data_IF_127316653351
#
_entry.id   IF_127316653351
#
_cell.length_a   1.000
_cell.length_b   1.000
_cell.length_c   1.000
_cell.angle_alpha   90.00
_cell.angle_beta   90.00
_cell.angle_gamma   90.00
#
_symmetry.space_group_name_H-M   'P 1'
#
loop_
_entity.id
_entity.type
_entity.pdbx_description
1 polymer ?
#
# COMPACT_ATOMS: atom_id res chain seq x y z
N UNK A 1 32.16 36.88 8.49
CA UNK A 1 31.47 36.12 7.39
C UNK A 1 31.43 34.59 7.32
N UNK A 2 29.90 34.11 7.71
CA UNK A 2 29.23 34.11 6.98
C UNK A 2 29.26 33.15 5.90
N UNK A 3 28.85 31.85 5.68
CA UNK A 3 27.44 31.36 6.38
C UNK A 3 27.29 29.88 6.12
N UNK A 4 26.66 29.12 7.53
CA UNK A 4 26.12 27.76 7.52
C UNK A 4 25.45 27.46 6.84
N UNK A 5 25.16 26.28 5.71
CA UNK A 5 23.91 25.99 5.09
C UNK A 5 24.01 24.46 5.37
N UNK A 6 22.76 23.75 6.65
CA UNK A 6 22.62 22.70 6.42
C UNK A 6 21.25 22.79 6.10
N UNK A 7 20.67 21.71 4.64
CA UNK A 7 19.38 21.25 5.08
C UNK A 7 19.01 19.97 5.40
N UNK A 8 18.89 20.16 6.68
CA UNK A 8 17.76 18.49 7.24
C UNK A 8 16.85 18.78 6.32
N UNK A 9 16.48 17.33 5.62
CA UNK A 9 15.27 16.76 5.02
C UNK A 9 14.05 16.24 5.93
N UNK A 10 13.43 17.41 6.07
CA UNK A 10 12.08 16.98 7.18
C UNK A 10 11.43 17.01 5.95
N UNK A 11 10.99 16.15 5.23
CA UNK A 11 9.74 15.61 5.00
C UNK A 11 8.55 15.74 5.82
N UNK A 12 7.68 15.99 6.62
CA UNK A 12 6.72 16.17 6.85
C UNK A 12 5.63 15.76 5.51
N UNK A 13 5.11 14.77 5.50
CA UNK A 13 4.16 14.50 4.88
C UNK A 13 2.70 13.79 5.96
N UNK A 14 2.16 14.56 6.89
CA UNK A 14 0.84 14.48 7.34
C UNK A 14 -0.33 14.82 6.35
N UNK A 15 -0.54 13.92 5.54
CA UNK A 15 -1.67 13.86 4.98
C UNK A 15 -3.00 13.81 5.82
N UNK A 16 -3.69 14.97 5.85
CA UNK A 16 -5.13 15.35 6.08
C UNK A 16 -5.49 15.34 4.54
N UNK A 17 -6.55 14.37 4.23
CA UNK A 17 -7.36 14.55 3.08
C UNK A 17 -8.69 14.74 3.41
N UNK A 18 -9.23 16.01 3.13
CA UNK A 18 -10.25 16.68 3.43
C UNK A 18 -10.85 15.75 1.89
N UNK A 19 -12.24 15.58 1.75
CA UNK A 19 -13.41 15.13 0.72
C UNK A 19 -13.85 15.90 -1.07
N UNK A 20 -13.44 15.00 -1.24
CA UNK A 20 -15.01 15.61 -2.62
C UNK A 20 -14.50 13.99 -3.26
N UNK A 21 -15.89 13.65 -3.49
CA UNK A 21 -16.05 12.42 -4.61
C UNK A 21 -15.75 12.21 -6.21
N UNK A 22 -14.44 11.48 -5.97
CA UNK A 22 -14.38 11.19 -7.23
C UNK A 22 -14.47 10.18 -8.44
N UNK A 23 -14.92 10.24 -9.57
CA UNK A 23 -15.54 9.45 -10.72
C UNK A 23 -14.90 8.03 -10.34
N UNK A 24 -15.17 6.79 -9.39
CA UNK A 24 -15.06 5.36 -9.43
C UNK A 24 -15.76 4.69 -10.82
N UNK A 25 -16.08 6.05 -11.71
CA UNK A 25 -17.29 4.78 -12.61
C UNK A 25 -16.31 3.70 -13.38
N UNK A 26 -14.89 3.92 -13.48
CA UNK A 26 -14.01 2.86 -14.18
C UNK A 26 -13.93 1.81 -13.77
N UNK A 27 -13.57 1.67 -12.33
CA UNK A 27 -13.05 0.70 -11.46
C UNK A 27 -14.35 -0.45 -11.24
N UNK A 28 -14.54 -1.60 -11.34
CA UNK A 28 -15.15 -2.37 -11.03
C UNK A 28 -14.88 -3.16 -9.68
N UNK A 29 -15.81 -3.01 -9.22
CA UNK A 29 -15.83 -3.43 -7.49
C UNK A 29 -15.99 -4.92 -7.59
N UNK A 30 -15.43 -5.76 -6.58
CA UNK A 30 -15.16 -7.35 -6.75
C UNK A 30 -15.15 -7.45 -4.73
N UNK A 31 -16.24 -7.86 -4.39
CA UNK A 31 -16.46 -8.29 -2.87
C UNK A 31 -15.96 -9.33 -2.58
N UNK A 32 -14.72 -9.55 -1.53
CA UNK A 32 -14.57 -10.26 -1.22
C UNK A 32 -14.06 -10.41 0.52
N UNK A 33 -14.70 -10.44 1.34
CA UNK A 33 -14.05 -9.97 2.79
C UNK A 33 -13.64 -10.37 3.14
N UNK A 34 -12.35 -9.80 4.24
CA UNK A 34 -12.83 -8.29 4.57
C UNK A 34 -12.38 -7.63 3.78
N UNK A 35 -11.71 -7.74 2.14
CA UNK A 35 -11.61 -6.86 1.18
C UNK A 35 -12.76 -6.58 0.29
N UNK A 36 -12.41 -5.39 -0.10
CA UNK A 36 -13.45 -4.77 -1.49
C UNK A 36 -12.23 -4.72 -2.38
N UNK A 37 -12.22 -5.35 -3.27
CA UNK A 37 -11.38 -4.36 -4.73
C UNK A 37 -11.89 -3.91 -5.69
N UNK A 38 -11.30 -2.39 -6.16
CA UNK A 38 -11.55 -1.57 -7.22
C UNK A 38 -10.66 -1.85 -7.94
N UNK A 39 -11.23 -2.36 -9.29
CA UNK A 39 -9.84 -2.58 -10.27
C UNK A 39 -10.19 -1.96 -11.54
N UNK A 40 -9.31 -1.53 -12.38
CA UNK A 40 -9.87 -0.87 -13.61
C UNK A 40 -9.81 -1.65 -14.92
N UNK A 41 -8.93 -3.09 -14.31
CA UNK A 41 -9.01 -3.63 -15.58
C UNK A 41 -9.72 -4.11 -15.99
N UNK A 42 -9.96 -5.75 -16.51
CA UNK A 42 -11.60 -6.52 -17.20
C UNK A 42 -11.68 -7.95 -17.06
N UNK A 43 -10.36 -8.32 -16.28
CA UNK A 43 -10.27 -9.46 -15.94
C UNK A 43 -10.49 -10.21 -14.02
N UNK A 44 -11.29 -10.55 -13.74
CA UNK A 44 -11.24 -10.29 -12.37
C UNK A 44 -10.39 -11.95 -12.00
N UNK A 45 -9.88 -12.65 -13.21
CA UNK A 45 -8.73 -13.62 -12.42
C UNK A 45 -7.90 -13.14 -11.84
N UNK A 46 -7.33 -11.60 -11.72
CA UNK A 46 -6.43 -10.99 -11.39
C UNK A 46 -6.55 -10.77 -9.95
N UNK A 47 -7.80 -10.55 -9.86
CA UNK A 47 -8.51 -10.04 -8.38
C UNK A 47 -8.31 -11.63 -7.59
N UNK A 48 -9.17 -12.71 -8.34
CA UNK A 48 -9.29 -13.90 -7.56
C UNK A 48 -7.66 -14.52 -6.93
N UNK A 49 -6.78 -14.00 -7.82
CA UNK A 49 -5.32 -14.68 -7.55
C UNK A 49 -4.84 -13.57 -6.46
N UNK A 50 -4.85 -12.37 -6.55
CA UNK A 50 -4.51 -11.11 -5.30
C UNK A 50 -4.96 -11.92 -4.40
N UNK A 51 -5.87 -11.88 -4.16
CA UNK A 51 -7.23 -12.44 -2.90
C UNK A 51 -6.26 -13.86 -2.72
N UNK A 52 -6.26 -14.74 -3.01
CA UNK A 52 -5.89 -16.10 -2.40
C UNK A 52 -4.77 -15.75 -1.59
N UNK A 53 -3.90 -15.41 -2.52
CA UNK A 53 -1.98 -15.35 -2.07
C UNK A 53 -2.15 -14.02 -1.13
N UNK A 54 -3.16 -13.27 -1.11
CA UNK A 54 -2.75 -11.98 0.11
C UNK A 54 -3.48 -12.75 0.92
N UNK A 55 -4.30 -13.24 1.46
CA UNK A 55 -4.98 -13.95 2.38
C UNK A 55 -3.80 -14.74 3.21
N UNK A 56 -3.27 -15.81 2.26
CA UNK A 56 -1.77 -16.62 3.27
C UNK A 56 -0.77 -15.61 3.76
N UNK A 57 -1.11 -14.69 3.19
CA UNK A 57 0.18 -13.58 3.86
C UNK A 57 -0.16 -12.62 5.03
N UNK A 58 -0.99 -11.93 4.83
CA UNK A 58 -1.99 -11.34 5.56
C UNK A 58 -2.78 -12.23 7.20
N UNK A 59 -2.75 -13.69 7.11
CA UNK A 59 -2.77 -14.56 8.32
C UNK A 59 -1.74 -14.56 8.98
N UNK A 60 -0.41 -15.00 8.07
CA UNK A 60 0.40 -14.36 9.07
C UNK A 60 1.15 -13.22 9.48
N UNK A 61 0.97 -12.44 9.15
CA UNK A 61 1.12 -10.90 9.52
C UNK A 61 -0.38 -10.78 10.59
N UNK A 62 -1.19 -10.85 10.41
CA UNK A 62 -2.24 -10.86 11.83
C UNK A 62 -2.05 -11.70 13.35
N UNK A 63 -1.02 -13.24 12.62
CA UNK A 63 -0.69 -13.75 13.74
C UNK A 63 0.50 -13.12 14.67
N UNK A 64 1.49 -12.46 13.64
CA UNK A 64 2.84 -12.05 14.41
C UNK A 64 2.53 -10.61 15.05
N UNK A 65 1.08 -9.77 14.76
CA UNK A 65 0.68 -9.08 14.85
C UNK A 65 -0.31 -8.61 16.04
N UNK A 66 -0.74 -10.21 16.50
CA UNK A 66 -1.51 -10.36 17.34
C UNK A 66 -3.06 -9.94 17.19
N UNK A 67 -3.02 -9.34 15.92
CA UNK A 67 -3.80 -8.49 15.43
C UNK A 67 -4.93 -8.60 14.19
N UNK A 68 -6.32 -8.35 14.46
CA UNK A 68 -7.30 -8.98 13.21
C UNK A 68 -7.42 -7.61 12.16
N UNK A 69 -7.80 -7.92 11.32
CA UNK A 69 -8.74 -6.44 10.65
C UNK A 69 -10.19 -6.42 11.21
N UNK A 70 -9.95 -5.82 11.54
CA UNK A 70 -11.44 -5.20 12.11
C UNK A 70 -12.65 -4.66 11.28
N UNK A 71 -12.03 -3.73 10.24
CA UNK A 71 -13.10 -3.50 9.51
C UNK A 71 -12.65 -3.59 7.90
N UNK A 72 -13.80 -3.52 7.04
CA UNK A 72 -13.29 -3.57 5.76
C UNK A 72 -12.46 -2.82 4.93
N UNK A 73 -11.45 -3.39 4.27
CA UNK A 73 -10.48 -2.74 3.59
C UNK A 73 -10.63 -2.24 2.21
N UNK A 74 -10.65 -1.71 1.35
CA UNK A 74 -10.67 -1.09 0.14
C UNK A 74 -9.72 -0.93 -0.56
N UNK A 75 -9.47 -1.85 -1.67
CA UNK A 75 -8.01 -1.81 -2.02
C UNK A 75 -8.58 -1.35 -3.94
N UNK A 76 -7.66 -0.87 -4.26
CA UNK A 76 -7.48 -0.40 -5.37
C UNK A 76 -6.69 -0.85 -6.69
N UNK A 77 -6.60 -1.12 -7.37
CA UNK A 77 -5.61 -1.49 -8.17
C UNK A 77 -5.73 -0.88 -9.82
N UNK A 78 -5.23 0.43 -9.49
CA UNK A 78 -4.49 0.95 -11.06
C UNK A 78 -4.18 0.50 -11.97
N UNK A 79 -4.61 0.62 -13.01
CA UNK A 79 -3.76 0.22 -14.76
C UNK A 79 -2.94 1.30 -14.72
N UNK A 80 -3.18 3.12 -14.85
CA UNK A 80 -2.49 3.68 -15.26
C UNK A 80 -1.67 4.72 -14.06
N UNK A 81 -0.32 5.12 -14.51
CA UNK A 81 0.09 6.31 -13.51
C UNK A 81 -0.68 7.28 -13.51
N UNK A 82 -1.24 7.74 -14.14
CA UNK A 82 -2.44 8.71 -13.75
C UNK A 82 -3.85 8.42 -13.01
N UNK A 83 -4.47 7.01 -13.14
CA UNK A 83 -5.16 7.01 -12.52
C UNK A 83 -4.44 6.66 -11.05
N UNK A 84 -3.65 6.08 -10.54
CA UNK A 84 -2.75 6.32 -9.62
C UNK A 84 -2.56 7.98 -8.89
N UNK A 85 -2.22 8.64 -9.94
CA UNK A 85 -1.78 10.07 -9.27
C UNK A 85 -3.33 10.55 -9.51
N UNK A 86 -4.81 10.66 -10.00
CA UNK A 86 -5.66 10.57 -9.40
C UNK A 86 -6.25 10.41 -8.28
N UNK A 87 -5.97 9.22 -7.96
CA UNK A 87 -6.65 8.20 -6.83
C UNK A 87 -5.51 9.21 -5.82
N UNK A 88 -4.43 9.33 -5.17
CA UNK A 88 -3.82 10.40 -4.73
C UNK A 88 -3.48 11.28 -5.01
N UNK A 89 -3.97 12.17 -5.77
CA UNK A 89 -3.98 13.59 -5.86
C UNK A 89 -2.48 14.15 -5.96
N UNK A 90 -1.90 13.50 -7.03
CA UNK A 90 -0.28 13.84 -7.17
C UNK A 90 0.94 14.04 -6.04
N UNK A 91 0.35 13.61 -4.51
CA UNK A 91 0.91 13.56 -3.44
C UNK A 91 2.19 12.45 -3.13
N UNK A 92 1.56 11.34 -4.15
CA UNK A 92 2.51 9.79 -3.90
C UNK A 92 3.58 10.63 -5.08
N UNK A 93 4.85 9.87 -4.75
CA UNK A 93 5.72 9.73 -5.77
C UNK A 93 5.52 9.11 -6.01
N UNK A 94 5.72 9.17 -8.36
CA UNK A 94 5.45 8.56 -8.80
C UNK A 94 6.47 7.24 -8.90
N UNK A 95 7.43 6.70 -8.44
CA UNK A 95 8.10 5.90 -8.05
C UNK A 95 7.72 4.53 -7.09
N UNK A 96 6.54 5.16 -6.08
CA UNK A 96 6.14 4.07 -4.97
C UNK A 96 4.82 3.26 -5.78
N UNK A 97 4.97 1.63 -5.73
CA UNK A 97 4.21 0.70 -5.74
C UNK A 97 2.79 0.74 -5.51
N UNK A 98 2.95 1.28 -4.56
CA UNK A 98 1.68 1.34 -3.29
C UNK A 98 1.15 2.44 -2.62
N UNK A 99 0.34 2.70 -1.83
CA UNK A 99 0.08 3.38 -0.72
C UNK A 99 -0.92 2.93 0.03
N UNK A 100 -0.69 2.30 1.68
CA UNK A 100 -1.83 2.80 2.64
C UNK A 100 -2.08 4.15 3.10
N UNK A 101 -3.53 4.65 3.11
CA UNK A 101 -4.43 5.78 3.91
C UNK A 101 -5.21 4.62 5.34
N UNK A 102 -4.32 4.64 6.30
CA UNK A 102 -5.01 4.02 7.23
C UNK A 102 -6.00 4.88 7.68
N UNK A 103 -6.66 6.04 8.12
CA UNK A 103 -7.51 7.14 8.27
C UNK A 103 -8.84 6.23 7.40
N UNK A 104 -9.02 5.65 6.26
CA UNK A 104 -9.67 5.83 5.12
C UNK A 104 -9.36 3.57 5.10
N UNK A 105 -9.21 2.85 5.96
CA UNK A 105 -9.14 1.66 5.54
C UNK A 105 -8.67 1.39 4.04
N UNK A 106 -8.10 2.13 3.18
CA UNK A 106 -8.07 2.00 1.84
C UNK A 106 -6.38 1.86 1.36
N UNK A 107 -5.71 0.88 0.72
CA UNK A 107 -4.97 0.65 0.22
C UNK A 107 -4.70 0.97 -1.26
N UNK A 108 -4.08 1.52 -2.32
CA UNK A 108 -3.81 1.37 -3.67
C UNK A 108 -2.99 1.29 -4.08
N UNK A 109 -2.27 0.41 -4.60
CA UNK A 109 -1.53 -0.71 -5.42
C UNK A 109 -1.46 0.12 -7.69
N UNK A 110 -0.26 0.16 -7.76
CA UNK A 110 -0.20 -0.04 -8.99
C UNK A 110 -0.18 -1.53 -9.93
N UNK A 111 -1.02 -2.00 -10.82
CA UNK A 111 -1.22 -3.26 -11.71
C UNK A 111 0.68 -3.55 -11.93
N UNK A 112 0.92 -4.73 -11.59
CA UNK A 112 2.16 -4.60 -12.26
C UNK A 112 2.73 -4.62 -13.70
N UNK A 113 1.26 -4.23 -14.43
CA UNK A 113 1.57 -4.69 -15.75
C UNK A 113 2.26 -3.29 -16.13
N UNK A 114 2.51 -2.72 -15.44
CA UNK A 114 3.37 -1.18 -15.41
C UNK A 114 5.25 -1.09 -14.96
N UNK A 115 5.16 -1.95 -13.73
CA UNK A 115 6.20 -2.27 -13.39
C UNK A 115 7.30 -3.42 -14.04
N UNK A 116 8.25 -3.46 -14.61
CA UNK A 116 9.25 -4.48 -15.07
C UNK A 116 9.22 -5.40 -13.38
N UNK A 117 9.80 -6.81 -14.39
CA UNK A 117 10.49 -7.85 -13.19
C UNK A 117 10.80 -7.43 -11.60
N UNK A 118 9.39 -6.76 -10.43
CA UNK A 118 9.52 -6.39 -9.26
C UNK A 118 9.43 -7.39 -8.13
N UNK A 119 8.63 -6.37 -6.91
CA UNK A 119 8.09 -7.43 -6.15
C UNK A 119 6.37 -7.80 -6.34
N UNK A 120 6.48 -9.03 -6.39
CA UNK A 120 5.02 -9.60 -6.14
C UNK A 120 3.66 -8.85 -5.65
N UNK A 121 3.05 -8.82 -6.66
CA UNK A 121 1.63 -7.66 -6.11
C UNK A 121 0.94 -7.86 -5.05
N UNK A 122 0.81 -9.41 -4.55
CA UNK A 122 0.47 -9.39 -3.29
C UNK A 122 1.57 -9.52 -2.50
N UNK A 123 2.72 -9.82 -2.22
CA UNK A 123 3.84 -8.82 -1.60
C UNK A 123 3.28 -7.09 -1.32
N UNK A 124 3.61 -6.37 -2.23
CA UNK A 124 3.00 -5.57 -2.09
C UNK A 124 1.90 -4.91 -1.35
N UNK A 125 0.89 -5.79 -2.11
CA UNK A 125 -0.55 -5.41 -0.95
C UNK A 125 -0.19 -5.97 0.39
N UNK A 126 0.69 -7.19 0.69
CA UNK A 126 0.84 -7.10 2.40
C UNK A 126 1.39 -6.44 3.18
N UNK A 127 2.28 -5.69 2.24
CA UNK A 127 2.95 -4.03 2.76
C UNK A 127 1.61 -3.26 3.19
N UNK A 128 1.41 -2.79 2.14
CA UNK A 128 0.33 -1.81 2.30
C UNK A 128 -0.37 -2.11 3.36
N UNK A 129 -0.92 -3.38 3.74
CA UNK A 129 -1.95 -3.80 4.86
C UNK A 129 -1.42 -3.72 6.41
N UNK A 130 0.04 -4.20 6.09
CA UNK A 130 1.13 -4.08 7.21
C UNK A 130 0.84 -2.59 8.11
N UNK A 131 0.84 -1.16 7.18
CA UNK A 131 0.83 -0.27 7.36
C UNK A 131 -0.79 -0.21 8.09
N UNK A 132 -2.01 -0.44 7.54
CA UNK A 132 -3.17 -0.21 8.01
C UNK A 132 -3.14 -1.05 9.64
N UNK A 133 -2.68 -2.47 9.55
CA UNK A 133 -2.49 -3.18 10.94
C UNK A 133 -1.96 -2.08 11.70
N UNK A 134 -0.36 -1.95 11.84
CA UNK A 134 0.17 -1.39 12.49
C UNK A 134 -0.52 -0.03 12.97
N UNK A 135 -1.13 0.85 12.26
CA UNK A 135 -1.85 1.71 12.62
C UNK A 135 -3.16 1.58 13.38
N UNK A 136 -3.77 0.68 13.17
CA UNK A 136 -4.77 0.19 14.32
C UNK A 136 -4.84 -0.25 15.97
N UNK A 137 -2.96 -0.80 15.83
CA UNK A 137 -2.21 -1.25 17.34
C UNK A 137 -2.03 0.36 17.98
N UNK A 138 -0.78 0.88 17.17
CA UNK A 138 -0.37 2.06 17.68
C UNK A 138 -1.86 3.41 18.02
N UNK A 139 -2.86 2.96 17.07
CA UNK A 139 -3.07 4.71 17.09
C UNK A 139 -2.72 5.65 16.92
N UNK A 140 -2.79 6.71 18.01
CA UNK A 140 -2.19 8.26 18.09
C UNK A 140 -0.52 8.13 18.23
N UNK A 141 -0.39 6.98 18.72
CA UNK A 141 1.12 7.04 19.26
C UNK A 141 2.05 7.29 18.08
N UNK A 142 3.40 7.62 18.57
CA UNK A 142 4.35 8.38 17.23
C UNK A 142 4.74 6.41 17.33
N UNK A 143 5.09 6.29 15.51
CA UNK A 143 5.99 5.03 14.86
C UNK A 143 6.88 5.73 14.24
N UNK A 144 7.84 5.66 14.97
CA UNK A 144 9.46 6.15 13.86
C UNK A 144 9.39 5.83 12.53
N UNK A 145 8.92 6.16 11.15
CA UNK A 145 8.93 6.01 10.06
C UNK A 145 9.57 4.90 9.09
N UNK A 146 11.46 4.84 9.76
CA UNK A 146 12.24 4.05 9.49
C UNK A 146 11.68 3.02 9.96
N UNK A 147 11.31 2.68 11.08
CA UNK A 147 11.24 1.17 11.83
C UNK A 147 9.58 0.74 10.86
N UNK A 148 8.59 1.58 11.06
CA UNK A 148 7.61 1.24 10.44
C UNK A 148 7.64 0.75 9.02
N UNK A 149 8.22 1.04 7.86
CA UNK A 149 8.77 0.25 6.81
C UNK A 149 9.40 -1.11 7.30
N UNK A 150 10.67 -0.37 8.12
CA UNK A 150 11.31 -2.22 7.94
C UNK A 150 10.53 -2.69 8.28
N UNK A 151 9.59 -3.01 9.37
CA UNK A 151 8.37 -3.71 9.95
C UNK A 151 7.42 -4.56 8.99
N UNK A 152 7.26 -3.35 7.94
CA UNK A 152 6.01 -4.33 7.12
C UNK A 152 6.99 -4.73 5.43
N UNK A 153 8.10 -4.08 5.79
CA UNK A 153 8.84 -5.32 4.70
C UNK A 153 9.30 -6.29 5.04
N UNK A 154 9.53 -6.63 6.48
CA UNK A 154 9.88 -7.85 7.18
C UNK A 154 8.52 -9.19 6.99
N UNK A 155 7.30 -8.44 7.67
CA UNK A 155 6.24 -8.51 7.61
C UNK A 155 5.54 -9.22 6.07
N UNK A 156 5.55 -8.54 5.30
CA UNK A 156 5.08 -8.89 3.86
C UNK A 156 5.92 -9.67 3.00
N UNK A 157 7.18 -10.30 3.85
CA UNK A 157 8.33 -10.69 2.99
C UNK A 157 9.17 -9.96 1.60
N UNK A 158 8.62 -8.74 1.47
CA UNK A 158 9.22 -8.05 0.64
C UNK A 158 10.77 -8.25 0.17
N UNK A 159 11.58 -8.20 1.74
CA UNK A 159 12.75 -8.12 1.87
C UNK A 159 13.33 -9.68 1.28
N UNK A 160 12.97 -10.43 1.44
CA UNK A 160 13.27 -11.73 0.61
C UNK A 160 13.17 -11.57 -1.41
N UNK A 161 12.32 -10.50 -1.67
CA UNK A 161 11.80 -10.66 -3.18
C UNK A 161 13.00 -9.17 -3.54
N UNK A 162 13.52 -8.41 -2.32
CA UNK A 162 13.78 -7.14 -2.87
C UNK A 162 15.25 -7.63 -2.63
N UNK A 163 16.00 -8.49 -2.15
CA UNK A 163 17.89 -8.88 -2.20
C UNK A 163 18.11 -9.62 -3.44
N UNK A 164 17.19 -10.14 -3.91
CA UNK A 164 17.47 -10.94 -5.22
C UNK A 164 18.06 -10.03 -6.53
N UNK A 165 17.34 -8.90 -6.29
CA UNK A 165 17.27 -8.32 -8.04
C UNK A 165 18.81 -7.16 -7.91
N UNK A 166 20.01 -7.50 -7.34
CA UNK A 166 21.50 -6.86 -7.35
C UNK A 166 22.96 -7.73 -7.56
N UNK A 167 21.97 -8.57 -7.53
CA UNK A 167 23.32 -9.84 -8.29
C UNK A 167 22.71 -11.24 -9.19
N UNK A 168 22.66 -10.19 -10.77
CA UNK A 168 22.50 -11.13 -11.76
C UNK A 168 23.26 -10.02 -12.38
#
# INVERSE_FOLDING_TARGET
>A
MASLIKPSFIYIITIAVLTLGYNISHARPYDRPPYKYYYYGKDGKLIDNLDRELRQKVSYIEARLNKKLDKTVNIYLTLTLEDFNNLTHGRVPGWAGGIAIPGRNTVILKTPLFFGQGVPLEVLAAHELSHILIHEIIGDNYLPRWFEEGLCQVLSGESRHGSLGRLG
#
